data_IF_487951679023
#
_entry.id   IF_487951679023
#
_cell.length_a   1.000
_cell.length_b   1.000
_cell.length_c   1.000
_cell.angle_alpha   90.00
_cell.angle_beta   90.00
_cell.angle_gamma   90.00
#
_symmetry.space_group_name_H-M   'P 1'
#
loop_
_entity.id
_entity.type
_entity.pdbx_description
1 polymer ?
#
# COMPACT_ATOMS: atom_id res chain seq x y z
N UNK A 1 11.82 18.17 -4.45
CA UNK A 1 10.59 18.43 -5.50
C UNK A 1 10.64 18.10 -6.47
N UNK A 2 9.20 18.05 -7.67
CA UNK A 2 9.66 17.03 -8.50
C UNK A 2 10.16 17.80 -9.48
N UNK A 3 11.19 17.62 -10.73
CA UNK A 3 11.70 18.81 -11.35
C UNK A 3 10.79 18.78 -12.73
N UNK A 4 9.69 17.96 -13.17
CA UNK A 4 9.12 17.84 -13.73
C UNK A 4 7.52 17.89 -13.39
N UNK A 5 6.00 17.76 -14.55
CA UNK A 5 4.83 17.48 -14.48
C UNK A 5 4.75 15.90 -14.21
N UNK A 6 5.65 15.29 -14.30
CA UNK A 6 5.54 13.39 -14.16
C UNK A 6 6.18 13.22 -12.72
N UNK A 7 5.46 12.07 -12.46
CA UNK A 7 6.24 11.32 -11.01
C UNK A 7 6.18 10.07 -11.49
N UNK A 8 7.03 9.03 -11.52
CA UNK A 8 7.05 7.57 -11.05
C UNK A 8 6.64 7.38 -10.11
N UNK A 9 5.49 6.27 -9.98
CA UNK A 9 5.22 5.50 -9.04
C UNK A 9 5.66 4.04 -9.21
N UNK A 10 6.37 3.96 -8.04
CA UNK A 10 6.70 2.32 -8.27
C UNK A 10 6.11 1.05 -7.23
N UNK A 11 5.12 0.79 -7.49
CA UNK A 11 4.35 -0.23 -6.63
C UNK A 11 5.01 -1.23 -6.32
N UNK A 12 6.36 -1.89 -6.76
CA UNK A 12 7.58 -2.89 -6.41
C UNK A 12 7.97 -2.21 -4.84
N UNK A 13 7.63 -1.13 -4.35
CA UNK A 13 8.27 -0.85 -3.16
C UNK A 13 6.93 -0.39 -2.57
N UNK A 14 5.76 -0.78 -2.64
CA UNK A 14 4.68 -0.76 -1.50
C UNK A 14 4.54 -1.38 -0.22
N UNK A 15 4.22 -1.03 0.65
CA UNK A 15 4.51 -1.22 2.02
C UNK A 15 2.96 -1.52 2.95
N UNK A 16 2.64 -2.26 3.61
CA UNK A 16 1.95 -2.12 4.63
C UNK A 16 1.68 -1.27 5.80
N UNK A 17 0.71 -0.83 6.23
CA UNK A 17 0.83 0.35 7.17
C UNK A 17 0.96 0.11 8.50
N UNK A 18 1.65 0.39 9.23
CA UNK A 18 1.85 -0.47 10.55
C UNK A 18 1.10 -1.09 11.39
N UNK A 19 -0.30 -0.53 11.33
CA UNK A 19 -1.11 -1.31 11.88
C UNK A 19 -1.74 -2.45 11.49
N UNK A 20 -1.12 -2.91 10.36
CA UNK A 20 -1.13 -4.11 10.39
C UNK A 20 -0.33 -5.42 10.87
N UNK A 21 0.45 -4.36 11.16
CA UNK A 21 1.32 -5.73 11.94
C UNK A 21 1.33 -5.84 13.49
N UNK A 22 1.02 -4.05 13.74
CA UNK A 22 1.04 -3.69 15.46
C UNK A 22 -0.29 -2.97 15.29
N UNK A 23 -1.56 -3.61 16.52
CA UNK A 23 -2.42 -3.33 16.46
C UNK A 23 -3.00 -2.32 17.52
N UNK A 24 -2.01 -1.66 18.17
CA UNK A 24 -1.54 -0.21 18.77
C UNK A 24 -1.64 1.23 17.74
N UNK A 25 -1.18 0.71 16.10
CA UNK A 25 -1.44 2.04 15.53
C UNK A 25 -2.86 2.01 14.85
N UNK A 26 -3.43 3.12 14.81
CA UNK A 26 -4.24 3.12 13.74
C UNK A 26 -4.18 3.25 12.16
N UNK A 27 -4.94 2.82 11.38
CA UNK A 27 -4.81 2.65 10.05
C UNK A 27 -5.35 4.15 9.44
N UNK A 28 -4.91 4.28 8.40
CA UNK A 28 -4.88 4.91 7.62
C UNK A 28 -6.32 5.18 7.20
N UNK A 29 -7.10 6.32 6.80
CA UNK A 29 -8.24 5.67 6.05
C UNK A 29 -7.91 6.96 4.56
N UNK A 30 -7.99 6.21 3.59
CA UNK A 30 -7.68 6.90 2.29
C UNK A 30 -8.96 7.80 1.78
N UNK A 31 -8.96 8.69 1.06
CA UNK A 31 -10.10 9.23 0.26
C UNK A 31 -10.45 8.58 -1.24
N UNK A 32 -11.43 8.43 -1.34
CA UNK A 32 -11.57 7.27 -2.78
C UNK A 32 -11.12 7.82 -4.17
N UNK A 33 -10.79 8.80 -4.11
CA UNK A 33 -9.52 9.57 -5.11
C UNK A 33 -8.50 8.41 -5.40
N UNK A 34 -7.91 7.86 -4.42
CA UNK A 34 -7.39 6.86 -4.51
C UNK A 34 -7.20 5.54 -4.80
N UNK A 35 -8.64 5.10 -4.91
CA UNK A 35 -8.51 3.66 -5.55
C UNK A 35 -8.66 3.19 -6.94
N UNK A 36 -7.85 2.41 -6.81
CA UNK A 36 -7.32 2.21 -8.57
C UNK A 36 -8.05 0.81 -9.35
N UNK A 37 -8.78 1.01 -10.11
CA UNK A 37 -10.03 0.14 -11.01
C UNK A 37 -9.09 -0.73 -11.52
N UNK A 38 -7.49 -1.12 -10.57
CA UNK A 38 -7.13 -2.10 -11.45
C UNK A 38 -5.99 -2.91 -10.53
N UNK A 39 -5.47 -4.37 -10.45
CA UNK A 39 -4.93 -4.92 -9.83
C UNK A 39 -3.75 -4.44 -9.51
N UNK A 40 -3.14 -4.48 -8.41
CA UNK A 40 -1.07 -4.29 -8.20
C UNK A 40 -0.89 -5.54 -7.63
N UNK A 41 -0.15 -6.30 -8.53
CA UNK A 41 0.69 -7.48 -8.33
C UNK A 41 1.66 -7.53 -7.69
N UNK A 42 2.27 -6.23 -7.27
CA UNK A 42 4.05 -5.84 -6.15
C UNK A 42 3.67 -5.62 -4.97
N UNK A 43 4.46 -5.57 -4.71
CA UNK A 43 4.95 -4.66 -3.22
C UNK A 43 4.78 -6.13 -1.91
N UNK A 44 4.90 -5.70 -0.65
CA UNK A 44 5.33 -6.38 -0.03
C UNK A 44 3.66 -7.05 0.28
N UNK A 45 3.90 -8.63 0.33
CA UNK A 45 2.45 -9.14 0.50
C UNK A 45 2.46 -9.81 2.05
N UNK A 46 1.29 -9.31 2.74
CA UNK A 46 0.98 -9.73 4.50
C UNK A 46 0.65 -11.52 4.08
N UNK A 47 1.33 -12.03 4.17
CA UNK A 47 0.96 -13.72 3.99
C UNK A 47 -0.16 -13.77 5.46
N UNK A 48 -1.11 -13.63 5.45
CA UNK A 48 -1.66 -14.44 6.94
C UNK A 48 -1.24 -15.85 6.30
N UNK A 49 -0.76 -16.35 7.85
CA UNK A 49 -0.23 -17.88 8.04
C UNK A 49 -1.91 -18.76 7.58
N UNK A 50 -1.36 -19.21 6.24
CA UNK A 50 -2.47 -20.16 5.91
C UNK A 50 -3.24 -20.81 7.13
N UNK A 51 -4.59 -20.83 7.25
CA UNK A 51 -4.80 -22.35 8.01
C UNK A 51 -4.76 -23.28 7.44
N UNK A 52 -3.80 -24.34 8.19
CA UNK A 52 -3.82 -25.66 7.69
C UNK A 52 -4.67 -26.58 7.49
#
# INVERSE_FOLDING_TARGET
>A
IPKTDTIVIDFNKAYNPYCVYNKKYSCPIVPDVNALDIRVLAGVKDFKKGKK
#
